data_IF_788890340357
#
_entry.id   IF_788890340357
#
_cell.length_a   1.000
_cell.length_b   1.000
_cell.length_c   1.000
_cell.angle_alpha   90.00
_cell.angle_beta   90.00
_cell.angle_gamma   90.00
#
_symmetry.space_group_name_H-M   'P 1'
#
loop_
_entity.id
_entity.type
_entity.pdbx_description
1 polymer ?
#
# COMPACT_ATOMS: atom_id res chain seq x y z
N UNK A 1 -4.14 10.89 9.87
CA UNK A 1 -4.89 10.14 9.45
C UNK A 1 -5.09 9.38 8.77
N UNK A 2 -5.26 7.99 8.14
CA UNK A 2 -4.94 7.55 6.40
C UNK A 2 -5.97 8.17 5.60
N UNK A 3 -5.39 8.74 4.17
CA UNK A 3 -6.76 9.16 3.13
C UNK A 3 -7.77 7.35 2.58
N UNK A 4 -8.76 7.98 2.48
CA UNK A 4 -9.42 6.88 1.81
C UNK A 4 -8.77 6.30 0.78
N UNK A 5 -8.96 4.73 0.87
CA UNK A 5 -8.64 4.24 -0.19
C UNK A 5 -8.95 4.49 -1.61
N UNK A 6 -10.04 4.64 -1.65
CA UNK A 6 -10.45 4.92 -3.45
C UNK A 6 -9.63 6.12 -3.76
N UNK A 7 -9.49 7.57 -3.05
CA UNK A 7 -9.23 8.50 -3.35
C UNK A 7 -7.78 8.39 -4.12
N UNK A 8 -6.45 7.24 -3.55
CA UNK A 8 -5.24 6.96 -3.69
C UNK A 8 -5.61 5.80 -5.23
N UNK A 9 -6.57 5.01 -5.47
CA UNK A 9 -6.85 4.67 -6.69
C UNK A 9 -6.90 5.22 -7.95
N UNK A 10 -8.46 6.63 -7.60
CA UNK A 10 -8.87 7.66 -8.45
C UNK A 10 -7.73 8.58 -8.78
N UNK A 11 -6.66 8.88 -7.90
CA UNK A 11 -5.42 9.99 -7.83
C UNK A 11 -4.34 8.89 -9.04
N UNK A 12 -3.86 7.52 -8.45
CA UNK A 12 -3.26 6.68 -9.87
C UNK A 12 -3.68 6.53 -10.97
N UNK A 13 -5.18 6.39 -11.13
CA UNK A 13 -6.08 6.55 -12.69
C UNK A 13 -5.91 7.45 -13.29
N UNK A 14 -6.45 9.11 -13.01
CA UNK A 14 -5.42 10.13 -13.32
C UNK A 14 -4.26 10.20 -13.24
N UNK A 15 -3.55 10.11 -12.84
CA UNK A 15 -2.09 10.08 -13.03
C UNK A 15 -2.18 9.03 -14.48
N UNK A 16 -2.31 7.89 -14.75
CA UNK A 16 -2.46 6.75 -15.99
C UNK A 16 -3.12 7.95 -17.05
N UNK A 17 -4.09 8.53 -16.86
CA UNK A 17 -4.56 8.95 -17.75
C UNK A 17 -3.90 9.78 -18.85
N UNK A 18 -2.70 10.57 -17.88
CA UNK A 18 -2.18 11.55 -18.01
C UNK A 18 -0.69 11.32 -18.60
N UNK A 19 -0.45 10.17 -18.86
CA UNK A 19 0.34 9.46 -19.57
C UNK A 19 1.58 8.60 -18.60
N UNK A 20 1.22 8.90 -16.95
CA UNK A 20 2.14 8.13 -16.30
C UNK A 20 2.14 6.59 -15.77
N UNK A 21 3.41 6.20 -16.45
CA UNK A 21 3.25 4.58 -16.80
C UNK A 21 4.19 3.64 -15.17
N UNK A 22 4.78 4.69 -14.24
CA UNK A 22 5.60 4.09 -13.00
C UNK A 22 5.11 5.30 -12.15
N UNK A 23 4.21 4.33 -10.96
CA UNK A 23 3.94 5.23 -9.53
C UNK A 23 5.12 4.56 -8.55
N UNK A 24 5.20 5.96 -7.79
CA UNK A 24 6.02 5.50 -6.01
C UNK A 24 4.82 5.97 -5.17
N UNK A 25 4.80 4.99 -4.34
CA UNK A 25 4.32 5.77 -2.93
C UNK A 25 4.98 5.87 -1.81
N UNK A 26 4.43 6.96 -1.32
CA UNK A 26 5.37 7.84 -0.68
C UNK A 26 4.64 7.79 1.04
N UNK A 27 5.48 7.48 2.12
CA UNK A 27 4.81 7.51 3.47
C UNK A 27 6.14 7.10 4.59
N UNK A 28 5.68 7.72 5.48
CA UNK A 28 6.61 7.45 6.66
C UNK A 28 6.96 6.01 7.22
N UNK A 29 5.55 5.13 7.00
CA UNK A 29 4.96 4.06 7.75
C UNK A 29 4.08 3.77 6.30
N UNK A 30 4.63 3.37 4.90
CA UNK A 30 3.52 2.86 4.33
C UNK A 30 3.23 0.99 4.71
N UNK A 31 3.50 0.21 5.62
CA UNK A 31 3.37 -0.86 5.60
C UNK A 31 2.26 -0.73 6.65
N UNK A 32 2.20 0.25 7.01
CA UNK A 32 0.54 0.31 8.29
C UNK A 32 -0.17 1.20 7.75
N UNK A 33 -0.50 1.57 6.56
CA UNK A 33 -1.77 2.04 5.93
C UNK A 33 -2.95 1.34 6.01
N UNK A 34 -4.04 2.47 6.36
CA UNK A 34 -5.15 2.09 6.38
C UNK A 34 -5.74 1.76 7.72
N UNK A 35 -5.07 0.75 8.94
CA UNK A 35 -5.20 0.09 9.67
C UNK A 35 -5.88 1.50 10.70
N UNK A 36 -5.78 2.73 10.66
CA UNK A 36 -6.09 3.30 11.63
C UNK A 36 -7.90 3.59 11.00
N UNK A 37 -8.14 3.63 9.56
CA UNK A 37 -9.31 3.22 8.72
C UNK A 37 -9.98 2.12 9.59
N UNK A 38 -9.87 0.46 8.94
CA UNK A 38 -10.23 -0.43 9.76
C UNK A 38 -10.24 -1.02 11.20
N UNK A 39 -9.48 0.27 11.49
CA UNK A 39 -9.73 0.15 13.44
C UNK A 39 -10.61 0.70 13.62
N UNK A 40 -10.82 1.50 12.86
CA UNK A 40 -12.60 2.61 13.21
C UNK A 40 -13.75 1.43 12.62
N UNK A 41 -13.39 0.98 11.39
CA UNK A 41 -14.51 0.53 10.66
C UNK A 41 -15.31 -1.17 11.59
N UNK A 42 -13.86 -2.27 12.11
CA UNK A 42 -14.00 -3.25 12.37
C UNK A 42 -15.12 -3.60 13.75
N UNK A 43 -16.10 -4.42 13.63
CA UNK A 43 -16.86 -4.24 14.22
C UNK A 43 -18.73 -3.38 13.84
N UNK A 44 -18.37 -2.69 13.13
CA UNK A 44 -19.92 -1.80 12.42
C UNK A 44 -20.78 -2.85 11.92
N UNK A 45 -21.64 -2.32 11.57
CA UNK A 45 -22.50 -2.74 10.40
C UNK A 45 -21.87 -2.27 9.05
N UNK A 46 -21.39 -3.40 8.11
CA UNK A 46 -20.93 -3.44 7.04
C UNK A 46 -22.22 -1.84 6.70
N UNK A 47 -21.45 -1.04 5.70
CA UNK A 47 -22.15 0.45 5.08
C UNK A 47 -21.22 0.49 3.82
N UNK A 48 -22.09 1.08 2.57
CA UNK A 48 -22.05 1.47 1.32
C UNK A 48 -20.47 2.10 1.32
N UNK A 49 -20.44 3.13 2.56
CA UNK A 49 -19.47 4.10 2.61
C UNK A 49 -18.05 3.52 2.49
N UNK A 50 -17.88 1.97 3.12
CA UNK A 50 -17.15 1.00 3.71
C UNK A 50 -16.06 1.10 2.69
N UNK A 51 -16.33 0.81 1.20
CA UNK A 51 -15.89 0.43 0.09
C UNK A 51 -14.81 1.61 -0.58
N UNK A 52 -15.78 2.85 -0.02
CA UNK A 52 -14.81 4.24 -0.33
C UNK A 52 -13.52 4.10 0.84
N UNK A 53 -13.55 3.58 1.71
CA UNK A 53 -12.75 3.95 2.68
C UNK A 53 -11.55 3.34 2.61
N UNK A 54 -11.67 1.87 2.77
CA UNK A 54 -11.17 0.36 2.54
C UNK A 54 -11.05 -0.95 1.81
N UNK A 55 -11.80 -0.33 0.78
CA UNK A 55 -11.71 -0.87 -0.82
C UNK A 55 -12.29 -2.70 -0.79
N UNK A 56 -12.42 -2.86 -1.81
CA UNK A 56 -12.99 -4.37 -1.89
C UNK A 56 -12.84 -5.09 -0.82
N UNK A 57 -11.67 -5.64 -1.33
CA UNK A 57 -10.87 -6.58 -1.01
C UNK A 57 -11.30 -7.05 1.09
N UNK A 58 -10.76 -5.88 1.59
CA UNK A 58 -11.24 -5.65 3.02
C UNK A 58 -12.65 -5.87 3.52
N UNK A 59 -13.20 -5.12 2.61
CA UNK A 59 -14.68 -5.41 3.04
C UNK A 59 -15.58 -6.55 2.44
N UNK A 60 -14.56 -7.22 2.12
CA UNK A 60 -15.08 -8.77 1.21
C UNK A 60 -14.36 -10.23 2.59
N UNK A 61 -14.22 -9.49 3.46
CA UNK A 61 -13.27 -10.71 4.09
C UNK A 61 -14.34 -11.02 5.31
N UNK A 62 -14.65 -12.44 5.47
CA UNK A 62 -15.74 -13.00 6.40
C UNK A 62 -15.42 -11.55 7.83
N UNK A 63 -14.04 -11.70 8.36
CA UNK A 63 -13.67 -11.34 9.49
C UNK A 63 -12.97 -10.03 9.06
N UNK A 64 -13.77 -8.81 9.27
CA UNK A 64 -13.30 -7.88 9.51
C UNK A 64 -12.69 -7.21 10.50
N UNK A 65 -10.96 -7.26 10.28
CA UNK A 65 -10.23 -7.33 11.50
C UNK A 65 -9.68 -5.71 11.14
N UNK A 66 -8.57 -5.16 12.37
CA UNK A 66 -7.79 -4.00 12.57
C UNK A 66 -6.42 -4.37 11.71
N UNK A 67 -6.29 -4.35 10.35
CA UNK A 67 -5.64 -5.15 9.77
C UNK A 67 -5.25 -3.89 8.48
N UNK A 68 -3.76 -3.46 8.36
CA UNK A 68 -3.62 -2.34 7.24
C UNK A 68 -3.97 -3.14 5.88
N UNK A 69 -4.22 -2.19 4.89
CA UNK A 69 -4.90 -1.96 3.68
C UNK A 69 -3.58 -2.05 2.81
N UNK A 70 -2.85 -1.88 3.13
CA UNK A 70 -1.29 -1.78 1.69
C UNK A 70 -0.79 -3.03 0.98
N UNK A 71 -1.58 -3.81 1.19
CA UNK A 71 -1.47 -5.21 0.78
C UNK A 71 -2.32 -4.56 -0.87
N UNK A 72 -4.19 -4.89 -0.29
CA UNK A 72 -4.93 -4.74 -1.08
C UNK A 72 -5.07 -3.30 -2.09
N UNK A 73 -4.28 -2.48 -1.52
CA UNK A 73 -3.84 -1.11 -2.07
C UNK A 73 -2.81 -1.61 -3.24
N UNK A 74 -1.55 -2.27 -3.34
CA UNK A 74 -0.46 -2.60 -4.35
C UNK A 74 -1.54 -3.97 -5.05
N UNK A 75 -2.37 -4.57 -4.67
CA UNK A 75 -3.10 -5.14 -5.71
C UNK A 75 -3.89 -4.26 -6.69
N UNK A 76 -4.66 -3.84 -6.38
CA UNK A 76 -5.33 -2.80 -6.97
C UNK A 76 -4.82 -1.73 -7.54
N UNK A 77 -3.94 -1.31 -7.53
CA UNK A 77 -2.90 -0.33 -8.12
C UNK A 77 -2.54 -1.42 -9.17
N UNK A 78 -2.36 -2.53 -9.01
CA UNK A 78 -1.50 -3.40 -9.89
C UNK A 78 -2.49 -3.44 -11.11
N UNK A 79 -3.89 -3.50 -10.74
CA UNK A 79 -4.92 -3.92 -11.41
C UNK A 79 -5.33 -2.56 -12.67
N UNK A 80 -4.87 -1.14 -12.38
CA UNK A 80 -5.11 -0.40 -13.43
C UNK A 80 -4.17 -0.22 -14.25
N UNK A 81 -4.85 -0.76 -15.65
CA UNK A 81 -3.86 -0.62 -17.10
C UNK A 81 -3.19 0.23 -17.35
N UNK A 82 -1.75 0.34 -17.93
CA UNK A 82 -1.21 1.00 -18.12
C UNK A 82 -0.12 1.42 -16.36
N UNK A 83 -0.22 1.50 -15.56
CA UNK A 83 1.16 1.05 -15.07
C UNK A 83 1.43 -0.29 -15.26
N UNK A 84 3.05 0.45 -15.26
CA UNK A 84 4.27 -0.47 -15.52
C UNK A 84 5.39 -1.05 -14.09
N UNK A 85 5.06 0.12 -13.72
CA UNK A 85 5.95 0.13 -12.63
C UNK A 85 5.19 0.68 -11.35
N UNK A 86 5.29 0.06 -9.91
CA UNK A 86 4.93 0.33 -8.80
C UNK A 86 6.25 0.39 -7.78
N UNK A 87 6.57 1.41 -6.94
CA UNK A 87 7.77 1.27 -6.57
C UNK A 87 6.95 2.14 -4.89
N UNK A 88 7.85 1.58 -3.62
CA UNK A 88 7.39 1.93 -2.22
C UNK A 88 8.41 2.22 -1.43
N UNK A 89 9.02 2.65 -0.93
CA UNK A 89 9.68 3.32 0.12
C UNK A 89 9.47 2.78 1.29
N UNK A 90 9.75 1.70 2.27
CA UNK A 90 9.69 1.13 3.46
C UNK A 90 11.01 1.38 4.41
N UNK A 91 11.39 1.99 5.24
CA UNK A 91 12.37 1.63 6.10
C UNK A 91 13.06 1.01 6.30
N UNK A 92 11.90 -0.50 6.73
CA UNK A 92 12.18 -1.67 7.87
C UNK A 92 11.86 -2.72 7.12
N UNK A 93 12.67 -3.98 6.40
CA UNK A 93 12.13 -5.31 6.10
C UNK A 93 11.62 -5.76 6.96
N UNK A 94 11.95 -5.57 8.14
CA UNK A 94 11.17 -6.39 9.26
C UNK A 94 9.46 -5.89 9.43
N UNK A 95 9.19 -4.83 9.39
CA UNK A 95 8.12 -4.55 9.30
C UNK A 95 7.26 -5.24 7.81
N UNK A 96 7.62 -5.67 6.60
CA UNK A 96 7.15 -6.79 5.88
C UNK A 96 6.89 -7.60 6.50
N UNK A 97 5.13 -7.79 6.53
CA UNK A 97 4.02 -8.35 6.69
C UNK A 97 4.00 -9.47 5.41
N UNK A 98 3.83 -10.82 5.54
CA UNK A 98 3.38 -11.31 4.88
C UNK A 98 2.75 -11.52 3.50
N UNK A 99 1.64 -10.97 3.73
CA UNK A 99 0.59 -10.15 2.83
C UNK A 99 1.09 -9.22 1.70
N UNK A 100 2.04 -8.31 2.62
CA UNK A 100 2.69 -7.31 1.66
C UNK A 100 3.50 -8.45 0.57
N UNK A 101 4.34 -9.17 0.92
CA UNK A 101 5.20 -10.34 0.83
C UNK A 101 4.09 -10.72 -0.57
N UNK A 102 2.72 -11.43 -0.37
CA UNK A 102 2.41 -12.46 -1.51
C UNK A 102 1.52 -10.96 -2.64
N UNK A 103 1.11 -10.07 -1.61
CA UNK A 103 0.52 -8.70 -2.93
C UNK A 103 1.33 -8.45 -4.01
N UNK A 104 2.72 -8.28 -3.67
CA UNK A 104 3.93 -8.05 -4.55
C UNK A 104 4.57 -9.45 -5.43
N UNK A 105 4.57 -10.33 -4.80
CA UNK A 105 4.57 -11.73 -6.13
C UNK A 105 3.46 -11.99 -6.85
N UNK A 106 2.28 -11.27 -6.69
CA UNK A 106 1.20 -11.30 -7.57
C UNK A 106 0.55 -10.30 -7.80
N UNK A 107 1.77 -9.37 -8.19
CA UNK A 107 1.38 -8.19 -8.53
C UNK A 107 2.27 -8.01 -9.32
N UNK A 108 2.62 -8.48 -11.40
CA UNK A 108 3.71 -7.95 -11.92
C UNK A 108 4.02 -6.30 -11.86
N UNK A 109 3.26 -5.48 -11.72
CA UNK A 109 3.93 -3.97 -11.86
C UNK A 109 4.83 -3.61 -10.67
N UNK A 110 4.32 -4.44 -9.62
CA UNK A 110 5.21 -4.31 -8.27
C UNK A 110 6.58 -4.70 -8.46
N UNK A 111 7.05 -3.79 -8.35
CA UNK A 111 8.96 -3.83 -9.07
C UNK A 111 9.40 -4.57 -7.88
N UNK A 112 10.61 -5.80 -7.91
CA UNK A 112 10.73 -6.35 -6.66
C UNK A 112 12.22 -5.56 -5.82
N UNK A 113 12.02 -4.34 -6.51
CA UNK A 113 12.97 -3.52 -5.78
C UNK A 113 12.84 -2.98 -4.01
N UNK A 114 13.04 -4.46 -3.45
CA UNK A 114 13.65 -4.54 -1.86
C UNK A 114 14.78 -4.06 -2.07
N UNK A 115 15.38 -3.24 -1.99
CA UNK A 115 16.54 -2.83 -0.99
C UNK A 115 16.89 -3.56 0.20
N UNK A 116 17.49 -5.23 0.12
CA UNK A 116 18.24 -5.48 0.96
C UNK A 116 19.62 -4.85 1.18
N UNK A 117 19.73 -4.16 2.64
CA UNK A 117 21.02 -4.39 2.52
C UNK A 117 21.30 -5.95 3.39
N UNK A 118 22.05 -6.34 2.61
CA UNK A 118 22.78 -8.04 3.16
C UNK A 118 23.70 -7.15 4.43
N UNK A 119 22.91 -7.36 5.40
CA UNK A 119 23.86 -7.52 6.58
C UNK A 119 23.19 -8.60 7.51
N UNK A 120 24.30 -9.72 7.42
CA UNK A 120 24.09 -10.66 8.76
C UNK A 120 24.57 -10.06 9.97
N UNK A 121 23.69 -10.13 10.75
CA UNK A 121 23.18 -9.90 11.98
C UNK A 121 21.91 -9.53 12.90
N UNK A 122 22.04 -11.40 13.54
CA UNK A 122 21.40 -11.64 14.71
C UNK A 122 19.76 -10.40 15.41
N UNK A 123 18.49 -11.01 15.00
CA UNK A 123 17.21 -10.56 15.45
C UNK A 123 17.29 -10.51 16.95
N UNK A 124 18.03 -9.80 17.19
CA UNK A 124 17.66 -9.75 18.98
C UNK A 124 16.16 -8.72 19.33
N UNK A 125 15.20 -9.39 20.09
CA UNK A 125 14.08 -8.54 20.28
C UNK A 125 14.57 -6.97 21.42
N UNK A 126 13.95 -6.24 21.39
CA UNK A 126 14.62 -5.21 22.47
C UNK A 126 13.06 -4.56 22.55
N UNK A 127 12.43 -4.81 23.85
CA UNK A 127 11.37 -4.01 24.54
C UNK A 127 12.13 -2.52 24.74
N UNK A 128 11.31 -1.57 24.22
CA UNK A 128 10.89 -0.29 24.28
C UNK A 128 10.52 0.33 22.84
N UNK A 129 9.38 0.16 23.05
CA UNK A 129 8.27 1.17 21.46
C UNK A 129 8.81 2.58 22.20
N UNK A 130 8.81 3.67 21.70
CA UNK A 130 7.82 4.82 21.58
C UNK A 130 8.02 5.69 19.75
N UNK A 131 6.90 5.17 18.79
CA UNK A 131 6.70 6.37 18.17
C UNK A 131 5.85 5.76 16.87
N UNK A 132 4.33 5.98 16.71
CA UNK A 132 3.91 5.17 15.77
C UNK A 132 3.02 6.49 15.49
N UNK A 133 4.03 6.95 14.26
CA UNK A 133 3.70 8.05 13.19
C UNK A 133 2.71 7.81 12.21
N UNK A 134 1.99 8.39 12.53
CA UNK A 134 0.21 8.18 11.59
C UNK A 134 0.62 9.09 10.58
N UNK A 135 1.28 8.42 9.21
CA UNK A 135 1.02 9.12 8.13
C UNK A 135 0.07 8.64 6.88
N UNK A 136 0.08 9.60 6.39
CA UNK A 136 -0.57 9.91 5.11
C UNK A 136 0.23 9.15 4.01
N UNK A 137 -0.33 8.05 3.20
CA UNK A 137 0.80 7.69 1.87
C UNK A 137 0.32 8.45 0.78
N UNK A 138 0.77 9.21 0.28
CA UNK A 138 0.96 9.77 -1.19
C UNK A 138 1.82 9.30 -2.43
N UNK A 139 1.33 8.96 -3.60
CA UNK A 139 1.35 8.83 -4.59
C UNK A 139 2.35 10.18 -5.20
N UNK A 140 3.62 9.95 -5.50
CA UNK A 140 4.69 10.85 -6.14
C UNK A 140 4.58 10.10 -7.54
N UNK A 141 4.87 11.00 -8.60
CA UNK A 141 5.19 10.58 -9.86
C UNK A 141 6.80 10.24 -10.21
N UNK A 142 6.86 9.75 -10.79
CA UNK A 142 8.71 9.44 -11.29
C UNK A 142 8.16 8.96 -12.89
N UNK A 143 8.13 10.46 -13.86
CA UNK A 143 7.98 10.05 -15.74
C UNK A 143 8.95 9.20 -15.88
N UNK A 144 8.68 8.10 -16.32
CA UNK A 144 9.34 7.42 -17.63
C UNK A 144 8.15 7.50 -18.68
N UNK A 145 7.77 8.58 -19.31
CA UNK A 145 6.88 8.44 -20.61
C UNK A 145 7.46 7.18 -21.48
N UNK A 146 6.71 6.52 -21.57
CA UNK A 146 7.06 5.49 -22.63
C UNK A 146 7.07 5.72 -23.70
N UNK A 147 7.75 5.70 -24.94
CA UNK A 147 7.40 6.47 -25.76
C UNK A 147 7.35 4.84 -26.52
N UNK A 148 6.08 4.95 -26.42
CA UNK A 148 5.39 3.65 -28.02
C UNK A 148 5.27 4.22 -29.26
N UNK A 149 6.58 4.28 -29.86
CA UNK A 149 6.42 4.49 -31.17
C UNK A 149 5.63 3.27 -31.77
#
# INVERSE_FOLDING_TARGET
>A
MSRPFNDLLNEAKNLVKDGVSEITLLGQNVNSYGRDITLKLRGQEPQEGDLLLAGEHWNAREKRSASPLFADLLRELGNIKGIRRIRYTSPHPKDMREDVMKAMAQTESVCEHLHFPVQSGRIGYSENAPRIYSGAVSLKTVAGKSDYS
#
